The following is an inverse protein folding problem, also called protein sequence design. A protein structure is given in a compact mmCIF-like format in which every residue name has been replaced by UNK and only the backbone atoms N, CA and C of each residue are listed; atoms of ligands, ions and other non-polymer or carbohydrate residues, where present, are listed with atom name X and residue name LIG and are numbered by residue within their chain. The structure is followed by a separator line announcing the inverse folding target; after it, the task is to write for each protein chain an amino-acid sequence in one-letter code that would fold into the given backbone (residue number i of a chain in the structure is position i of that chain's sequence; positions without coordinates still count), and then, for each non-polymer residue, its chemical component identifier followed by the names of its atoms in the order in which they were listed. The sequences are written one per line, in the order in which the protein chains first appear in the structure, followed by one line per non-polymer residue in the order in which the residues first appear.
data_IF_620083479859
#
_entry.id   IF_620083479859
#
_cell.length_a   1.000
_cell.length_b   1.000
_cell.length_c   1.000
_cell.angle_alpha   90.00
_cell.angle_beta   90.00
_cell.angle_gamma   90.00
#
_symmetry.space_group_name_H-M   'P 1'
#
loop_
_entity.id
_entity.type
_entity.pdbx_description
1 polymer ?
#
# COMPACT_ATOMS: atom_id res chain seq x y z
N UNK A 1 15.36 22.77 48.24
CA UNK A 1 14.64 21.83 47.78
C UNK A 1 14.27 21.55 46.34
N UNK A 2 15.62 21.09 45.68
CA UNK A 2 15.67 20.90 44.18
C UNK A 2 14.38 19.39 44.14
N UNK A 3 13.47 19.96 43.19
CA UNK A 3 12.86 18.90 42.52
C UNK A 3 13.67 18.40 41.01
N UNK A 4 13.83 17.23 41.40
CA UNK A 4 14.25 16.33 40.65
C UNK A 4 13.17 16.04 39.52
N UNK A 5 13.09 16.37 38.19
CA UNK A 5 12.54 16.20 37.09
C UNK A 5 12.93 14.47 36.81
N UNK A 6 11.99 13.71 37.22
CA UNK A 6 12.23 11.97 36.58
C UNK A 6 11.87 12.12 35.06
N UNK A 7 13.00 12.39 34.45
CA UNK A 7 13.24 11.77 33.21
C UNK A 7 12.24 10.52 32.66
N UNK A 8 11.39 10.33 31.67
CA UNK A 8 10.61 9.10 31.88
C UNK A 8 11.22 8.61 30.98
N UNK A 9 11.52 7.23 31.44
CA UNK A 9 12.41 6.32 30.12
C UNK A 9 11.69 6.36 29.07
N UNK A 10 11.68 6.31 27.68
CA UNK A 10 11.28 5.94 26.45
C UNK A 10 11.07 4.59 26.72
N UNK A 11 9.46 4.70 26.46
CA UNK A 11 8.44 2.90 26.85
C UNK A 11 9.25 2.16 25.84
N UNK A 12 9.72 1.00 26.56
CA UNK A 12 10.45 0.16 25.01
C UNK A 12 9.48 -0.41 23.82
N UNK A 13 9.21 -0.09 22.45
CA UNK A 13 8.47 -0.30 21.50
C UNK A 13 8.06 -2.24 21.79
N UNK A 14 6.53 -1.86 21.83
CA UNK A 14 6.08 -3.46 22.14
C UNK A 14 6.06 -4.12 20.97
N UNK A 15 6.89 -4.95 20.77
CA UNK A 15 6.82 -5.92 19.14
C UNK A 15 5.69 -6.12 19.02
N UNK A 16 5.24 -6.13 17.63
CA UNK A 16 4.68 -7.30 16.77
C UNK A 16 4.57 -8.11 16.90
N UNK A 17 3.14 -9.23 17.27
CA UNK A 17 3.18 -10.75 17.17
C UNK A 17 2.02 -10.96 15.95
N UNK A 18 2.26 -12.10 15.67
CA UNK A 18 1.58 -12.94 14.58
C UNK A 18 0.41 -13.49 15.50
N UNK A 19 -0.66 -12.85 14.57
CA UNK A 19 -2.27 -12.85 15.25
C UNK A 19 -2.56 -14.72 14.90
N UNK A 20 -3.59 -15.87 15.95
CA UNK A 20 -2.80 -16.61 15.85
C UNK A 20 -4.25 -17.23 14.69
N UNK A 21 -4.57 -16.55 13.68
CA UNK A 21 -5.16 -16.72 12.45
C UNK A 21 -5.01 -15.79 11.13
N UNK A 22 -5.28 -17.17 10.44
CA UNK A 22 -4.78 -16.64 8.54
C UNK A 22 -5.67 -17.43 7.58
N UNK A 23 -5.48 -16.40 7.03
CA UNK A 23 -6.07 -16.86 5.48
C UNK A 23 -5.70 -17.98 4.62
N UNK A 24 -6.00 -18.57 3.84
CA UNK A 24 -5.59 -19.16 2.71
C UNK A 24 -6.20 -19.49 1.57
N UNK A 25 -5.32 -18.64 0.39
CA UNK A 25 -5.54 -18.99 -1.16
C UNK A 25 -5.33 -20.20 -1.55
N UNK A 26 -5.62 -20.34 -3.18
CA UNK A 26 -5.21 -21.84 -3.64
C UNK A 26 -4.31 -21.57 -4.47
N UNK A 27 -3.46 -20.17 -4.57
CA UNK A 27 -2.24 -19.77 -5.28
C UNK A 27 -1.92 -18.89 -4.53
N UNK A 28 0.04 -18.11 -5.30
CA UNK A 28 -0.13 -17.06 -4.82
C UNK A 28 -1.05 -15.92 -4.03
N UNK A 29 -0.53 -14.62 -2.62
CA UNK A 29 -1.31 -14.08 -2.63
C UNK A 29 -0.70 -12.89 -3.49
N UNK A 30 -0.99 -12.02 -4.33
CA UNK A 30 -0.33 -11.07 -5.14
C UNK A 30 -0.60 -9.49 -3.87
N UNK A 31 -1.40 -9.82 -3.38
CA UNK A 31 -2.12 -7.94 -2.91
C UNK A 31 -2.70 -8.16 -1.34
N UNK A 32 -2.36 -7.25 -0.88
CA UNK A 32 -3.00 -6.90 0.50
C UNK A 32 -3.75 -5.89 0.73
N UNK A 33 -5.05 -4.98 1.35
CA UNK A 33 -5.01 -3.86 1.18
C UNK A 33 -6.81 -3.87 2.51
N UNK A 34 -5.80 -3.00 3.62
CA UNK A 34 -7.21 -2.53 4.70
C UNK A 34 -7.82 -1.58 3.90
N UNK A 35 -9.43 -1.99 4.33
CA UNK A 35 -10.30 -1.09 4.58
C UNK A 35 -9.95 0.10 4.83
N UNK A 36 -10.29 1.39 4.76
CA UNK A 36 -10.34 2.63 5.17
C UNK A 36 -11.01 2.84 6.26
N UNK A 37 -10.79 3.27 7.65
CA UNK A 37 -11.62 3.15 8.64
C UNK A 37 -12.70 3.80 8.28
N UNK A 38 -13.98 3.65 8.67
CA UNK A 38 -15.16 3.74 8.56
C UNK A 38 -16.42 4.87 9.92
N UNK A 39 -16.89 5.17 9.90
CA UNK A 39 -17.23 5.95 11.07
C UNK A 39 -18.49 5.19 10.70
N UNK A 40 -18.86 4.30 11.48
CA UNK A 40 -20.02 3.59 11.32
C UNK A 40 -21.33 3.82 12.01
N UNK A 41 -21.10 4.93 12.61
CA UNK A 41 -22.11 5.34 13.86
C UNK A 41 -22.41 7.41 13.31
N UNK A 42 -23.25 7.29 12.94
CA UNK A 42 -23.64 8.68 12.63
C UNK A 42 -24.52 9.54 14.11
N UNK A 43 -24.02 8.94 14.91
CA UNK A 43 -24.08 9.75 16.37
C UNK A 43 -23.00 9.54 16.83
N UNK A 44 -23.27 11.36 17.67
CA UNK A 44 -21.77 11.71 17.81
C UNK A 44 -22.82 11.06 19.64
N UNK A 45 -21.97 10.27 19.93
CA UNK A 45 -21.93 9.88 21.11
C UNK A 45 -20.92 9.35 21.84
N UNK A 46 -20.10 10.26 23.10
CA UNK A 46 -18.89 10.47 23.88
C UNK A 46 -18.22 8.69 23.63
N UNK A 47 -17.38 8.78 23.32
CA UNK A 47 -16.10 7.29 23.18
C UNK A 47 -15.88 7.01 25.23
N UNK A 48 -16.77 6.81 25.48
CA UNK A 48 -16.68 6.13 27.11
C UNK A 48 -17.10 4.70 26.94
N UNK A 49 -16.36 4.08 26.15
CA UNK A 49 -16.59 2.44 27.12
C UNK A 49 -15.17 1.83 26.43
N UNK A 50 -14.02 0.97 27.15
CA UNK A 50 -12.66 0.58 27.06
C UNK A 50 -12.95 -1.00 26.47
N UNK A 51 -14.47 -1.46 26.03
CA UNK A 51 -14.96 -3.06 25.62
C UNK A 51 -15.69 -2.91 23.74
N UNK A 52 -14.92 -1.41 23.17
CA UNK A 52 -16.04 -1.58 21.40
C UNK A 52 -15.25 -2.48 20.93
N UNK A 53 -15.44 -3.76 20.37
CA UNK A 53 -14.63 -4.20 19.56
C UNK A 53 -14.48 -4.00 18.04
N UNK A 54 -13.19 -3.47 17.94
CA UNK A 54 -12.61 -2.88 16.90
C UNK A 54 -12.47 -3.48 15.67
N UNK A 55 -13.20 -3.55 14.52
CA UNK A 55 -13.31 -4.55 13.53
C UNK A 55 -12.12 -4.12 11.87
N UNK A 56 -11.13 -4.29 12.20
CA UNK A 56 -10.49 -4.13 10.73
C UNK A 56 -11.09 -4.79 9.82
N UNK A 57 -11.15 -4.71 8.54
CA UNK A 57 -11.50 -5.50 6.91
C UNK A 57 -10.75 -4.85 6.25
N UNK A 58 -10.00 -6.35 5.96
CA UNK A 58 -8.74 -6.67 4.73
C UNK A 58 -9.38 -7.20 3.62
N UNK A 59 -9.20 -6.99 2.35
CA UNK A 59 -8.82 -7.68 1.22
C UNK A 59 -7.65 -8.15 0.73
N UNK A 60 -7.78 -9.71 0.08
CA UNK A 60 -6.86 -9.95 -0.54
C UNK A 60 -6.89 -10.69 -1.59
N UNK A 61 -6.03 -10.64 -2.71
CA UNK A 61 -5.80 -10.68 -4.06
C UNK A 61 -4.96 -11.96 -4.24
N UNK A 62 -5.63 -12.73 -4.94
CA UNK A 62 -4.62 -13.82 -5.59
C UNK A 62 -4.34 -13.97 -7.00
N UNK A 63 -3.46 -14.90 -7.51
CA UNK A 63 -3.29 -15.21 -8.18
C UNK A 63 -4.04 -16.32 -9.00
N UNK A 64 -4.95 -16.79 -8.13
CA UNK A 64 -6.25 -17.63 -8.38
C UNK A 64 -7.56 -17.19 -9.11
N UNK A 65 -7.44 -16.37 -9.12
CA UNK A 65 -8.31 -15.27 -9.88
C UNK A 65 -9.66 -15.03 -8.80
N UNK A 66 -9.23 -14.85 -7.70
CA UNK A 66 -10.11 -14.29 -6.35
C UNK A 66 -10.09 -13.44 -5.27
N UNK A 67 -10.79 -12.44 -5.02
CA UNK A 67 -10.64 -11.84 -3.94
C UNK A 67 -10.99 -12.40 -2.59
N UNK A 68 -11.06 -12.42 -1.64
CA UNK A 68 -11.22 -13.30 -0.02
C UNK A 68 -10.98 -11.15 1.11
N UNK A 69 -12.82 -11.33 1.50
CA UNK A 69 -12.69 -10.04 2.29
C UNK A 69 -12.53 -10.99 3.80
N UNK A 70 -11.79 -10.17 4.54
CA UNK A 70 -11.40 -11.09 5.99
C UNK A 70 -11.65 -10.11 6.89
N UNK A 71 -12.71 -10.37 8.18
CA UNK A 71 -12.79 -9.74 9.43
C UNK A 71 -11.83 -9.84 10.75
N UNK A 72 -11.01 -9.03 10.89
CA UNK A 72 -9.95 -9.22 12.16
C UNK A 72 -10.57 -8.35 13.16
N UNK A 73 -11.35 -9.23 14.27
CA UNK A 73 -12.53 -8.82 14.61
C UNK A 73 -10.96 -8.47 16.32
N UNK A 74 -10.79 -7.39 17.13
CA UNK A 74 -9.83 -6.90 17.82
C UNK A 74 -10.35 -6.35 19.14
N UNK A 75 -10.00 -6.65 20.36
CA UNK A 75 -10.31 -5.56 21.24
C UNK A 75 -9.34 -4.77 20.92
N UNK A 76 -9.45 -3.23 21.10
CA UNK A 76 -8.49 -1.85 20.96
C UNK A 76 -8.42 -1.51 22.99
N UNK A 77 -7.02 -1.63 22.81
CA UNK A 77 -6.45 -1.01 24.02
C UNK A 77 -6.17 0.48 24.03
N UNK A 78 -5.75 0.95 24.89
CA UNK A 78 -5.04 2.01 25.08
C UNK A 78 -4.40 2.73 23.48
N UNK A 79 -4.42 4.15 23.41
CA UNK A 79 -3.13 4.36 22.35
C UNK A 79 -3.64 3.36 20.66
N UNK A 80 -4.67 3.14 20.76
CA UNK A 80 -5.09 2.77 19.31
C UNK A 80 -4.19 0.68 19.46
N UNK A 81 -3.24 0.37 20.32
CA UNK A 81 -3.07 -0.98 20.33
C UNK A 81 -4.15 -2.00 20.05
N UNK A 82 -3.63 -3.21 19.56
CA UNK A 82 -4.54 -4.25 19.12
C UNK A 82 -4.49 -5.34 20.72
N UNK A 83 -5.62 -5.60 21.12
CA UNK A 83 -4.56 -6.31 22.27
C UNK A 83 -5.38 -7.92 21.95
N UNK A 84 -4.34 -8.75 21.53
CA UNK A 84 -4.50 -9.85 21.10
C UNK A 84 -4.76 -11.07 22.48
N UNK A 85 -6.65 -10.83 22.53
CA UNK A 85 -7.43 -11.54 23.41
C UNK A 85 -7.55 -12.83 22.93
N UNK A 86 -7.95 -14.07 23.33
CA UNK A 86 -8.10 -15.59 22.56
C UNK A 86 -9.84 -15.65 21.97
N UNK A 87 -10.25 -13.90 22.08
CA UNK A 87 -11.65 -14.05 20.82
C UNK A 87 -11.48 -13.23 19.58
N UNK A 88 -9.88 -13.15 19.39
CA UNK A 88 -9.62 -12.59 17.69
C UNK A 88 -9.86 -13.65 17.03
N UNK A 89 -10.53 -13.43 15.87
CA UNK A 89 -11.05 -14.27 15.00
C UNK A 89 -11.18 -13.62 13.76
N UNK A 90 -10.63 -14.28 12.68
CA UNK A 90 -11.05 -14.27 10.77
C UNK A 90 -12.07 -14.94 10.72
N UNK A 91 -12.77 -13.87 9.99
CA UNK A 91 -13.87 -14.94 9.24
C UNK A 91 -13.82 -14.05 7.49
N UNK A 92 -13.77 -15.32 6.70
CA UNK A 92 -14.06 -14.91 5.79
C UNK A 92 -15.32 -14.50 5.32
N UNK A 93 -15.30 -13.34 5.02
CA UNK A 93 -16.63 -12.68 5.11
C UNK A 93 -17.21 -12.83 3.31
N UNK A 94 -16.19 -12.95 2.26
CA UNK A 94 -17.01 -13.23 0.57
C UNK A 94 -15.91 -13.26 0.20
N UNK A 95 -16.25 -14.09 -0.85
CA UNK A 95 -15.23 -14.57 -2.35
C UNK A 95 -16.09 -13.48 -3.11
N UNK A 96 -15.34 -12.77 -3.93
CA UNK A 96 -15.17 -12.07 -4.90
C UNK A 96 -14.99 -13.06 -6.44
N UNK A 97 -15.85 -12.73 -6.93
CA UNK A 97 -15.46 -13.60 -8.42
C UNK A 97 -15.81 -12.73 -9.76
N UNK A 98 -15.04 -13.36 -10.70
CA UNK A 98 -15.42 -12.71 -12.11
C UNK A 98 -14.37 -13.15 -12.74
N UNK A 99 -12.81 -12.31 -12.31
CA UNK A 99 -11.86 -12.36 -13.03
C UNK A 99 -11.35 -13.96 -13.51
N UNK A 100 -11.10 -14.11 -15.41
CA UNK A 100 -11.08 -15.49 -15.82
C UNK A 100 -9.38 -15.73 -15.12
N UNK A 101 -8.90 -14.69 -15.31
CA UNK A 101 -7.16 -15.37 -14.74
C UNK A 101 -6.71 -14.36 -13.01
N UNK A 102 -5.09 -14.72 -13.26
CA UNK A 102 -5.08 -14.11 -11.80
C UNK A 102 -5.00 -12.57 -11.62
N UNK A 103 -5.59 -12.10 -10.63
CA UNK A 103 -5.47 -10.76 -9.77
C UNK A 103 -4.15 -10.16 -9.40
N UNK A 104 -3.61 -8.90 -9.77
CA UNK A 104 -2.47 -8.73 -9.57
C UNK A 104 -2.41 -7.68 -8.39
N UNK A 105 -3.54 -7.00 -8.45
CA UNK A 105 -3.77 -5.61 -7.17
C UNK A 105 -5.26 -5.62 -6.62
N UNK A 106 -5.32 -5.23 -5.51
CA UNK A 106 -6.59 -4.76 -4.57
C UNK A 106 -6.27 -3.49 -4.26
N UNK A 107 -7.79 -2.28 -4.54
CA UNK A 107 -7.78 -1.67 -3.48
C UNK A 107 -8.69 -0.75 -3.28
N UNK A 108 -9.22 -0.83 -1.84
CA UNK A 108 -10.37 -0.04 -1.22
C UNK A 108 -10.66 1.32 -1.94
N UNK A 109 -11.87 1.61 -2.49
CA UNK A 109 -12.44 3.32 -2.63
C UNK A 109 -12.01 3.88 -1.05
N UNK A 110 -11.52 5.28 -0.83
CA UNK A 110 -11.51 6.14 0.31
C UNK A 110 -12.71 5.90 0.95
N UNK A 111 -14.14 5.61 0.89
CA UNK A 111 -15.06 5.82 1.06
C UNK A 111 -15.29 3.91 1.53
N UNK A 112 -14.34 3.21 1.53
CA UNK A 112 -14.60 2.04 1.78
C UNK A 112 -15.82 0.92 1.51
N UNK A 113 -17.03 1.53 0.42
CA UNK A 113 -17.88 0.98 -0.13
C UNK A 113 -18.04 0.14 -1.13
N UNK A 114 -16.40 0.40 -1.88
CA UNK A 114 -16.07 -0.08 -3.42
C UNK A 114 -14.43 -1.24 -3.13
N UNK A 115 -14.44 -1.89 -4.07
CA UNK A 115 -13.28 -3.10 -4.27
C UNK A 115 -12.64 -2.37 -5.59
N UNK A 116 -11.87 -2.29 -6.15
CA UNK A 116 -11.28 -2.34 -7.44
C UNK A 116 -9.86 -3.40 -7.36
N UNK A 117 -10.14 -3.73 -8.45
CA UNK A 117 -8.71 -5.05 -9.23
C UNK A 117 -8.53 -5.08 -9.82
N UNK A 118 -6.87 -5.65 -10.56
CA UNK A 118 -6.53 -5.70 -11.96
C UNK A 118 -6.19 -7.11 -11.85
N UNK A 119 -6.34 -7.15 -13.09
CA UNK A 119 -5.71 -8.62 -13.39
C UNK A 119 -5.03 -9.35 -14.93
N UNK A 120 -4.38 -10.23 -14.82
CA UNK A 120 -3.94 -10.72 -16.32
C UNK A 120 -5.08 -11.10 -16.71
N UNK A 121 -6.03 -10.93 -16.59
CA UNK A 121 -7.00 -10.89 -18.18
C UNK A 121 -7.52 -9.20 -18.54
N UNK A 122 -6.66 -8.56 -18.39
CA UNK A 122 -6.34 -7.06 -19.04
C UNK A 122 -7.78 -6.19 -18.87
N UNK A 123 -8.36 -6.48 -17.65
CA UNK A 123 -9.07 -6.14 -16.99
C UNK A 123 -9.17 -5.84 -15.67
N UNK A 124 -9.81 -4.02 -15.10
CA UNK A 124 -9.99 -4.12 -14.19
C UNK A 124 -11.25 -4.13 -13.51
N UNK A 125 -11.76 -4.71 -12.45
CA UNK A 125 -13.31 -5.11 -11.77
C UNK A 125 -13.45 -3.87 -10.57
N UNK A 126 -14.73 -3.08 -10.55
CA UNK A 126 -15.19 -2.71 -9.30
C UNK A 126 -16.41 -3.48 -9.13
N UNK A 127 -16.11 -3.84 -7.71
CA UNK A 127 -16.99 -4.80 -6.47
C UNK A 127 -17.69 -3.61 -5.47
N UNK A 128 -19.19 -3.89 -5.61
CA UNK A 128 -19.60 -3.86 -4.45
C UNK A 128 -18.89 -4.08 -3.16
N UNK A 129 -18.89 -3.61 -2.11
CA UNK A 129 -17.72 -4.17 -0.90
C UNK A 129 -18.66 -5.20 -0.34
N UNK A 130 -20.00 -4.38 0.14
CA UNK A 130 -21.37 -4.90 1.18
C UNK A 130 -21.99 -6.18 0.16
N UNK A 131 -22.61 -5.75 -0.59
CA UNK A 131 -23.03 -7.09 -1.93
C UNK A 131 -21.71 -8.37 -2.20
N UNK A 132 -20.52 -8.01 -2.89
CA UNK A 132 -19.90 -8.97 -3.51
C UNK A 132 -20.03 -9.05 -4.95
N UNK A 133 -21.07 -7.99 -5.26
CA UNK A 133 -21.57 -7.93 -6.75
C UNK A 133 -20.50 -7.32 -7.23
N UNK A 134 -20.05 -7.67 -8.77
CA UNK A 134 -19.33 -6.77 -10.00
C UNK A 134 -20.24 -5.50 -10.59
N UNK A 135 -19.84 -4.33 -9.61
CA UNK A 135 -20.32 -2.84 -10.35
C UNK A 135 -20.19 -2.77 -11.57
N UNK A 136 -18.96 -2.36 -12.22
CA UNK A 136 -18.01 -2.08 -13.36
C UNK A 136 -16.61 -2.60 -13.97
N UNK A 137 -16.85 -2.89 -15.42
CA UNK A 137 -15.43 -3.96 -15.38
C UNK A 137 -15.08 -2.92 -16.19
N UNK A 138 -13.60 -2.36 -16.50
CA UNK A 138 -12.51 -1.76 -17.16
C UNK A 138 -12.40 -2.58 -17.84
N UNK A 139 -12.39 -2.10 -19.27
CA UNK A 139 -11.68 -2.56 -20.56
C UNK A 139 -11.18 -1.53 -21.64
N UNK A 140 -9.85 -1.70 -21.96
CA UNK A 140 -9.01 -0.70 -22.60
C UNK A 140 -7.46 -1.16 -22.70
N UNK A 141 -6.93 -1.48 -21.27
CA UNK A 141 -5.43 -1.73 -21.99
C UNK A 141 -5.36 -3.31 -22.72
N UNK A 142 -4.29 -3.29 -23.23
CA UNK A 142 -4.14 -4.41 -24.11
C UNK A 142 -3.16 -5.40 -23.73
N UNK A 143 -2.99 -5.39 -22.42
CA UNK A 143 -2.00 -6.77 -21.65
C UNK A 143 -2.39 -6.41 -20.54
N UNK A 144 -1.66 -7.42 -19.29
CA UNK A 144 -1.98 -7.36 -18.14
C UNK A 144 -1.80 -6.44 -17.04
N UNK A 145 -3.01 -5.99 -16.27
CA UNK A 145 -3.19 -5.01 -15.28
C UNK A 145 -2.56 -5.01 -13.76
N UNK A 146 -1.40 -4.73 -13.81
CA UNK A 146 -0.42 -4.83 -12.44
C UNK A 146 -0.47 -4.36 -11.36
N UNK A 147 -1.58 -2.61 -11.75
CA UNK A 147 -2.00 -2.68 -10.15
C UNK A 147 -2.70 -1.24 -9.95
N UNK A 148 -3.56 -0.60 -9.50
CA UNK A 148 -4.61 -0.05 -9.41
C UNK A 148 -4.88 0.73 -8.46
N UNK A 149 -5.98 2.09 -8.28
CA UNK A 149 -5.37 3.05 -7.27
C UNK A 149 -6.83 3.50 -7.48
N UNK A 150 -7.66 4.09 -6.27
CA UNK A 150 -8.46 5.35 -6.44
C UNK A 150 -7.73 6.61 -5.56
N UNK A 151 -8.40 7.54 -6.74
CA UNK A 151 -7.97 9.01 -6.15
C UNK A 151 -8.81 9.47 -4.55
N UNK A 152 -8.46 10.62 -4.19
CA UNK A 152 -8.64 10.44 -2.85
C UNK A 152 -10.37 11.00 -2.71
N UNK A 153 -10.84 11.41 -3.78
CA UNK A 153 -12.57 11.66 -4.61
C UNK A 153 -13.16 10.68 -4.91
N UNK A 154 -12.51 9.00 -4.81
CA UNK A 154 -12.99 8.09 -5.26
C UNK A 154 -14.35 7.99 -6.97
N UNK A 155 -13.50 9.41 -7.63
CA UNK A 155 -14.46 9.33 -9.09
C UNK A 155 -13.80 8.78 -10.03
N UNK A 156 -12.51 8.41 -9.49
CA UNK A 156 -11.71 8.22 -10.05
C UNK A 156 -10.75 7.12 -10.13
N UNK A 157 -10.10 5.99 -11.20
CA UNK A 157 -9.13 4.96 -11.21
C UNK A 157 -8.21 5.49 -11.96
N UNK A 158 -7.15 5.36 -11.50
CA UNK A 158 -5.97 4.54 -12.07
C UNK A 158 -5.19 3.14 -11.92
N UNK A 159 -4.41 3.02 -13.13
CA UNK A 159 -4.41 1.41 -13.55
C UNK A 159 -2.21 1.86 -14.03
N UNK A 160 -2.24 0.81 -14.21
CA UNK A 160 -0.94 0.37 -14.94
C UNK A 160 -0.76 -0.91 -15.14
N UNK A 161 -0.28 -1.11 -16.67
CA UNK A 161 -0.11 -2.33 -17.04
C UNK A 161 1.05 -2.57 -17.52
N UNK A 162 1.38 -3.80 -18.14
CA UNK A 162 2.31 -4.55 -19.12
C UNK A 162 2.34 -4.03 -20.60
N UNK A 163 1.56 -3.59 -20.87
CA UNK A 163 1.48 -2.52 -21.97
C UNK A 163 1.96 -1.23 -21.93
N UNK A 164 2.87 -0.81 -21.03
CA UNK A 164 3.75 0.26 -20.75
C UNK A 164 2.97 1.58 -20.69
N UNK A 165 1.38 1.34 -20.58
CA UNK A 165 1.04 2.65 -20.11
C UNK A 165 0.01 2.98 -18.65
N UNK A 166 -0.35 3.95 -18.36
CA UNK A 166 -1.10 4.21 -17.29
C UNK A 166 -2.50 4.67 -17.96
N UNK A 167 -3.48 4.25 -17.51
CA UNK A 167 -4.71 4.74 -17.65
C UNK A 167 -5.65 5.32 -16.63
N UNK A 168 -6.40 6.21 -16.67
CA UNK A 168 -7.18 6.92 -15.61
C UNK A 168 -8.98 6.42 -16.03
N UNK A 169 -9.83 6.34 -15.36
CA UNK A 169 -10.80 5.97 -15.48
C UNK A 169 -12.26 6.23 -14.74
N UNK A 170 -13.04 6.92 -14.86
CA UNK A 170 -14.13 7.04 -14.18
C UNK A 170 -14.76 6.15 -13.89
N UNK A 171 -14.78 6.29 -12.47
CA UNK A 171 -15.29 4.81 -11.52
C UNK A 171 -16.81 4.62 -12.12
N UNK A 172 -17.80 5.75 -12.37
CA UNK A 172 -18.76 5.45 -12.55
C UNK A 172 -19.68 5.16 -13.92
N UNK A 173 -19.11 5.29 -14.86
CA UNK A 173 -19.23 4.80 -16.06
C UNK A 173 -18.61 3.73 -16.55
N UNK A 174 -17.06 3.55 -16.01
CA UNK A 174 -16.04 2.66 -16.35
C UNK A 174 -15.13 2.65 -17.79
N UNK A 175 -15.33 4.58 -18.43
CA UNK A 175 -14.57 5.26 -19.52
C UNK A 175 -13.16 5.13 -19.00
N UNK A 176 -12.52 5.11 -20.50
CA UNK A 176 -11.15 5.42 -20.06
C UNK A 176 -11.13 7.00 -20.58
N UNK A 177 -10.80 7.77 -19.22
CA UNK A 177 -10.93 9.50 -20.02
C UNK A 177 -9.52 9.20 -20.07
N UNK A 178 -8.45 9.37 -20.18
CA UNK A 178 -7.16 9.28 -20.18
C UNK A 178 -6.32 8.15 -20.46
N UNK A 179 -5.31 8.33 -21.37
CA UNK A 179 -4.31 7.16 -21.12
C UNK A 179 -3.20 7.80 -21.69
N UNK A 180 -2.28 7.81 -20.94
CA UNK A 180 -0.40 8.24 -20.57
C UNK A 180 0.09 6.79 -21.36
N UNK A 181 1.06 6.97 -22.18
CA UNK A 181 2.19 6.82 -22.26
C UNK A 181 3.42 6.20 -21.43
N UNK A 182 3.11 6.30 -20.60
CA UNK A 182 3.88 6.33 -19.58
C UNK A 182 5.47 5.89 -19.38
N UNK A 183 5.73 4.53 -20.00
CA UNK A 183 6.98 4.19 -19.75
C UNK A 183 7.43 3.32 -21.10
N UNK A 184 8.71 2.96 -21.28
CA UNK A 184 8.97 1.89 -22.06
C UNK A 184 9.44 0.42 -21.57
N UNK A 185 9.00 0.10 -20.65
CA UNK A 185 8.88 -0.79 -19.85
C UNK A 185 7.34 -1.33 -19.07
N UNK A 186 7.02 -2.32 -18.49
CA UNK A 186 5.73 -2.52 -17.77
C UNK A 186 5.85 -1.41 -16.54
N UNK A 187 4.40 -0.91 -16.45
CA UNK A 187 3.97 -0.19 -14.92
C UNK A 187 4.09 -1.17 -14.36
N UNK A 188 4.40 -1.31 -12.75
CA UNK A 188 4.42 -1.94 -11.66
C UNK A 188 3.74 -1.42 -10.48
N UNK A 189 3.63 -0.19 -10.63
CA UNK A 189 3.04 0.61 -9.22
C UNK A 189 2.32 1.82 -9.71
N UNK A 190 1.30 2.16 -9.15
CA UNK A 190 0.67 3.71 -9.20
C UNK A 190 -0.25 4.28 -7.95
N UNK A 191 -0.04 5.28 -7.96
CA UNK A 191 -0.52 5.90 -6.70
C UNK A 191 -1.17 7.63 -7.33
N UNK A 192 -2.14 7.86 -6.14
CA UNK A 192 -2.45 9.65 -6.52
C UNK A 192 -1.72 10.00 -4.64
N UNK A 193 -1.59 11.43 -5.19
CA UNK A 193 -1.48 12.07 -3.93
C UNK A 193 -2.41 12.35 -3.27
N UNK A 194 -2.18 12.93 -2.25
CA UNK A 194 -3.30 13.11 -0.89
C UNK A 194 -4.24 13.95 -1.55
N UNK A 195 -4.52 14.75 -2.28
CA UNK A 195 -4.93 15.96 -3.24
C UNK A 195 -6.03 15.49 -4.05
N UNK A 196 -5.11 14.35 -4.95
CA UNK A 196 -5.92 14.14 -6.17
C UNK A 196 -5.10 14.62 -6.90
N UNK A 197 -3.77 15.71 -7.37
CA UNK A 197 -4.18 16.85 -8.29
C UNK A 197 -2.93 15.84 -9.13
N UNK A 198 -1.87 15.05 -8.41
CA UNK A 198 -0.99 13.98 -8.95
C UNK A 198 -1.14 12.85 -8.79
N UNK A 199 -0.62 12.30 -9.95
CA UNK A 199 -0.24 11.06 -9.18
C UNK A 199 1.07 10.27 -10.10
N UNK A 200 1.10 9.21 -8.86
CA UNK A 200 2.77 8.97 -9.86
C UNK A 200 2.81 7.10 -10.17
N UNK A 201 3.41 7.02 -11.16
CA UNK A 201 4.09 5.52 -11.67
C UNK A 201 5.30 5.10 -11.25
N UNK A 202 5.87 3.86 -10.97
CA UNK A 202 6.83 3.46 -11.53
C UNK A 202 6.89 2.28 -12.48
N UNK A 203 7.89 1.92 -13.07
CA UNK A 203 8.13 1.17 -14.23
C UNK A 203 9.54 0.13 -14.00
N UNK A 204 9.27 -0.85 -14.76
CA UNK A 204 10.70 -1.90 -14.86
C UNK A 204 11.85 -1.17 -15.79
N UNK A 205 11.50 0.29 -15.98
CA UNK A 205 12.59 1.18 -17.01
C UNK A 205 13.20 1.22 -15.78
N UNK A 206 12.86 1.44 -14.80
CA UNK A 206 13.98 2.11 -13.55
C UNK A 206 13.52 3.66 -13.28
N UNK A 207 12.12 4.08 -14.07
CA UNK A 207 11.76 5.53 -13.45
C UNK A 207 10.63 5.50 -12.86
N UNK A 208 10.79 6.65 -11.74
CA UNK A 208 9.16 6.67 -11.35
C UNK A 208 8.90 8.38 -11.88
N UNK A 209 7.97 8.38 -12.45
CA UNK A 209 7.24 9.70 -12.44
C UNK A 209 6.32 9.94 -12.24
N UNK A 210 6.11 11.28 -12.28
CA UNK A 210 4.74 11.88 -11.32
C UNK A 210 4.47 12.88 -12.83
N UNK A 211 3.07 12.83 -12.36
CA UNK A 211 1.84 13.38 -13.44
C UNK A 211 1.16 14.36 -13.29
N UNK A 212 0.54 15.72 -13.66
CA UNK A 212 -0.71 15.79 -13.39
C UNK A 212 -1.61 15.00 -13.74
N UNK A 213 -2.44 14.65 -12.78
CA UNK A 213 -3.91 14.51 -12.96
C UNK A 213 -5.07 15.02 -14.23
N UNK A 214 -4.87 16.29 -14.14
CA UNK A 214 -6.08 16.91 -15.06
C UNK A 214 -5.38 17.19 -16.70
N UNK A 215 -4.07 17.27 -16.81
CA UNK A 215 -3.54 17.72 -18.19
C UNK A 215 -2.97 16.58 -18.82
N UNK A 216 -2.11 15.38 -17.62
CA UNK A 216 -1.81 14.14 -18.32
C UNK A 216 -0.18 14.67 -18.11
N UNK A 217 0.57 15.63 -18.18
CA UNK A 217 1.49 15.90 -18.09
C UNK A 217 2.37 15.72 -17.36
N UNK A 218 3.87 15.12 -17.47
CA UNK A 218 4.94 14.65 -16.87
C UNK A 218 5.43 15.98 -16.02
N UNK A 219 5.36 16.00 -15.10
CA UNK A 219 6.00 17.43 -14.28
C UNK A 219 7.03 16.99 -13.48
N UNK A 220 7.71 15.41 -13.18
CA UNK A 220 8.67 14.92 -13.00
C UNK A 220 9.14 13.88 -12.80
N UNK A 221 10.18 13.19 -13.45
CA UNK A 221 10.68 11.99 -13.25
C UNK A 221 12.14 11.64 -12.58
N UNK A 222 12.06 10.86 -12.13
CA UNK A 222 12.92 10.25 -10.83
C UNK A 222 13.47 8.64 -11.12
N UNK A 223 14.90 8.50 -10.50
CA UNK A 223 15.23 7.72 -10.99
C UNK A 223 16.51 7.42 -9.57
N UNK A 224 16.84 6.02 -9.47
CA UNK A 224 18.28 5.81 -8.76
C UNK A 224 19.26 5.12 -9.46
N UNK A 225 20.75 5.89 -9.01
CA UNK A 225 21.55 5.30 -9.63
C UNK A 225 21.69 4.09 -10.36
N UNK A 226 22.28 3.82 -11.51
CA UNK A 226 22.14 2.63 -11.86
C UNK A 226 20.67 1.98 -12.64
N UNK A 227 19.80 2.52 -12.56
CA UNK A 227 18.42 2.41 -13.29
C UNK A 227 17.84 1.34 -12.78
N UNK A 228 17.58 0.73 -11.68
CA UNK A 228 17.64 -0.70 -10.98
C UNK A 228 15.47 -0.48 -11.73
N UNK A 229 15.26 -1.73 -11.68
CA UNK A 229 13.96 -1.71 -11.83
C UNK A 229 13.15 -1.69 -10.95
N UNK A 230 11.77 -0.41 -11.30
CA UNK A 230 11.18 -0.10 -10.03
C UNK A 230 9.85 -1.05 -9.67
N UNK A 231 9.62 -2.12 -8.12
CA UNK A 231 8.59 -2.90 -8.32
C UNK A 231 7.45 -2.34 -7.82
N UNK A 232 7.60 -0.93 -7.00
CA UNK A 232 6.39 -0.93 -6.32
C UNK A 232 6.98 1.20 -5.76
N UNK A 233 5.32 1.98 -6.24
CA UNK A 233 5.94 3.01 -5.57
C UNK A 233 4.79 3.52 -5.26
N UNK A 234 4.23 4.37 -3.82
CA UNK A 234 3.22 4.95 -3.01
C UNK A 234 3.62 6.32 -2.84
N UNK A 235 2.91 7.25 -2.23
CA UNK A 235 2.96 8.69 -1.89
C UNK A 235 2.78 8.39 -0.77
N UNK A 236 3.52 9.00 0.42
CA UNK A 236 3.47 9.49 1.87
C UNK A 236 2.21 9.98 2.27
N UNK A 237 1.76 9.54 3.09
CA UNK A 237 0.84 10.16 3.74
C UNK A 237 0.42 11.39 3.77
N UNK A 238 1.43 12.19 3.86
CA UNK A 238 1.76 14.12 3.88
C UNK A 238 2.21 14.59 2.42
N UNK A 239 2.39 13.71 1.37
CA UNK A 239 1.97 14.19 0.16
C UNK A 239 3.56 14.92 -0.62
N UNK A 240 4.10 14.73 0.48
CA UNK A 240 5.52 15.37 0.17
C UNK A 240 6.54 14.23 -0.04
N UNK A 241 6.37 12.90 -0.01
CA UNK A 241 7.23 12.13 -0.55
C UNK A 241 7.08 10.87 -1.68
N UNK A 242 7.53 9.89 -2.44
CA UNK A 242 7.22 8.71 -2.55
C UNK A 242 7.75 8.00 -2.43
N UNK A 243 7.43 6.98 -1.77
CA UNK A 243 8.31 5.32 -1.55
C UNK A 243 8.18 4.92 -2.40
N UNK A 244 9.52 4.30 -3.03
CA UNK A 244 9.97 3.24 -4.31
C UNK A 244 10.49 2.15 -3.66
N UNK A 245 10.07 1.00 -3.93
CA UNK A 245 10.53 -0.48 -3.67
C UNK A 245 11.40 -0.34 -5.41
N UNK A 246 12.84 -1.14 -5.51
CA UNK A 246 13.44 -1.19 -6.56
C UNK A 246 13.81 -2.96 -6.21
N UNK A 247 14.18 -3.38 -7.50
CA UNK A 247 14.93 -4.90 -7.62
C UNK A 247 16.23 -4.90 -7.63
N UNK A 248 17.11 -3.74 -6.56
CA UNK A 248 18.21 -3.93 -5.65
C UNK A 248 18.18 -4.35 -4.35
N UNK A 249 16.72 -4.50 -3.90
CA UNK A 249 16.33 -4.52 -2.53
C UNK A 249 17.03 -3.31 -1.64
N UNK A 250 16.08 -2.35 -2.08
CA UNK A 250 16.15 -0.82 -1.37
C UNK A 250 14.94 -0.53 -1.58
N UNK A 251 14.65 0.52 -0.05
CA UNK A 251 13.50 1.16 -0.29
C UNK A 251 14.41 2.84 -0.47
N UNK A 252 13.70 3.58 -1.47
CA UNK A 252 13.96 4.58 -1.26
C UNK A 252 13.10 5.73 -0.75
N UNK A 253 13.10 6.53 -0.66
CA UNK A 253 11.89 7.60 -0.04
C UNK A 253 12.93 9.10 -0.51
N UNK A 254 11.80 9.63 -1.78
CA UNK A 254 12.08 11.12 -2.46
C UNK A 254 11.29 11.85 -2.11
N UNK A 255 11.84 13.15 -1.91
CA UNK A 255 11.50 14.39 -1.75
C UNK A 255 10.91 14.88 -3.14
N UNK A 256 9.26 14.76 -3.08
CA UNK A 256 8.82 15.35 -4.64
C UNK A 256 8.75 16.84 -5.03
N UNK A 257 8.67 17.28 -3.60
CA UNK A 257 7.68 18.96 -3.08
C UNK A 257 8.82 20.33 -3.38
N UNK A 258 9.98 19.33 -4.36
CA UNK A 258 10.85 20.66 -4.31
C UNK A 258 10.38 22.00 -4.86
N UNK A 259 9.67 23.27 -5.25
CA UNK A 259 9.51 24.15 -5.08
C UNK A 259 9.86 24.60 -6.43
N UNK A 260 9.26 24.63 -7.70
CA UNK A 260 9.69 25.69 -8.48
C UNK A 260 10.09 27.02 -8.54
N UNK A 261 11.35 27.64 -7.43
CA UNK A 261 11.65 28.40 -7.30
C UNK A 261 12.57 28.91 -6.49
N UNK A 262 13.36 28.33 -5.70
CA UNK A 262 14.38 28.68 -4.46
C UNK A 262 15.57 27.33 -4.66
N UNK A 263 16.86 27.83 -5.82
CA UNK A 263 18.08 27.71 -5.31
C UNK A 263 18.67 26.25 -4.98
N UNK A 264 19.24 25.40 -5.92
CA UNK A 264 20.36 24.93 -5.88
C UNK A 264 20.60 24.18 -7.52
N UNK A 265 21.24 24.70 -7.94
CA UNK A 265 21.68 24.19 -9.14
C UNK A 265 22.05 23.02 -9.93
N UNK A 266 22.11 22.04 -9.14
CA UNK A 266 23.36 20.32 -9.32
C UNK A 266 21.76 19.55 -8.80
N UNK A 267 20.41 19.77 -9.00
CA UNK A 267 19.67 18.56 -9.51
C UNK A 267 18.88 18.49 -10.48
N UNK A 268 19.56 18.74 -11.82
CA UNK A 268 19.37 18.96 -12.98
C UNK A 268 20.11 18.03 -14.07
N UNK A 269 19.50 16.76 -14.51
CA UNK A 269 20.00 16.39 -15.30
C UNK A 269 20.87 16.72 -16.54
N UNK A 270 21.12 16.49 -17.50
CA UNK A 270 21.66 17.27 -18.72
C UNK A 270 21.00 17.90 -19.60
N UNK A 271 19.60 17.35 -19.77
CA UNK A 271 18.82 17.70 -20.42
C UNK A 271 17.64 18.77 -19.75
N UNK A 272 17.74 19.09 -18.62
CA UNK A 272 17.52 20.18 -18.18
C UNK A 272 16.39 19.42 -16.75
N UNK A 273 15.93 18.32 -16.90
CA UNK A 273 14.78 18.01 -16.12
C UNK A 273 15.04 17.51 -14.76
N UNK A 274 14.43 18.44 -13.91
CA UNK A 274 14.30 18.15 -12.21
C UNK A 274 14.45 16.78 -12.12
N UNK A 275 15.33 16.26 -11.37
CA UNK A 275 15.10 15.03 -11.16
C UNK A 275 15.24 15.37 -9.04
N UNK A 276 13.71 14.09 -8.14
CA UNK A 276 13.45 14.45 -7.23
C UNK A 276 15.10 13.45 -6.40
N UNK A 277 14.98 14.57 -5.08
CA UNK A 277 16.57 14.21 -3.98
C UNK A 277 15.89 13.15 -3.55
N UNK A 278 16.44 11.71 -3.29
CA UNK A 278 16.50 10.86 -2.52
C UNK A 278 17.07 11.23 -0.71
N UNK A 279 15.99 11.33 -0.24
CA UNK A 279 15.88 11.48 1.26
C UNK A 279 16.55 10.42 2.16
N UNK A 280 15.52 9.14 2.05
CA UNK A 280 15.98 7.85 2.98
C UNK A 280 16.11 6.90 1.69
N UNK A 281 17.27 6.05 2.51
CA UNK A 281 17.55 4.76 1.98
C UNK A 281 17.23 3.77 2.83
N UNK A 282 16.41 2.72 3.22
CA UNK A 282 16.53 1.22 3.85
C UNK A 282 16.80 0.39 2.91
N UNK A 283 17.66 -0.52 3.82
CA UNK A 283 17.88 -1.51 3.11
C UNK A 283 18.01 -3.32 4.14
N UNK A 284 18.39 -3.78 3.66
CA UNK A 284 18.14 -5.36 4.41
C UNK A 284 17.14 -6.65 4.10
N UNK A 285 16.45 -6.18 3.68
CA UNK A 285 14.96 -7.16 2.81
C UNK A 285 15.55 -7.31 1.45
N UNK A 286 15.25 -8.51 0.82
CA UNK A 286 15.70 -9.25 -0.28
C UNK A 286 14.59 -8.76 -1.25
N UNK A 287 14.75 -8.05 -2.43
CA UNK A 287 13.96 -7.94 -3.34
C UNK A 287 14.88 -7.64 -4.83
N UNK A 288 14.52 -8.85 -5.58
CA UNK A 288 15.46 -9.23 -6.52
C UNK A 288 14.76 -9.50 -8.55
N UNK A 289 13.47 -10.07 -7.84
CA UNK A 289 13.31 -11.15 -8.46
C UNK A 289 11.48 -10.81 -8.85
N UNK A 290 10.77 -10.41 -7.80
CA UNK A 290 9.41 -9.99 -7.76
C UNK A 290 8.61 -8.17 -7.42
N UNK A 291 8.01 -8.37 -7.60
CA UNK A 291 7.29 -6.67 -7.52
C UNK A 291 6.78 -6.95 -5.73
N UNK A 292 7.36 -6.37 -4.80
CA UNK A 292 6.95 -6.56 -3.68
C UNK A 292 6.60 -5.14 -2.83
N UNK A 293 5.35 -5.19 -2.51
CA UNK A 293 4.86 -3.69 -1.99
C UNK A 293 5.22 -3.81 -0.74
N UNK A 294 5.04 -2.29 -0.33
CA UNK A 294 5.53 -1.19 0.82
C UNK A 294 4.92 -0.13 1.32
N UNK A 295 4.29 -0.49 2.36
CA UNK A 295 3.06 0.61 2.69
C UNK A 295 4.27 1.37 4.37
N UNK A 296 3.16 2.31 4.31
CA UNK A 296 3.84 3.32 5.60
C UNK A 296 2.72 2.52 6.93
N UNK A 297 3.46 2.65 7.73
CA UNK A 297 2.50 2.65 8.60
C UNK A 297 2.42 3.37 9.88
N UNK A 298 1.35 4.25 10.29
CA UNK A 298 1.30 5.60 10.81
C UNK A 298 0.58 5.59 11.91
N UNK A 299 -0.27 4.80 12.29
CA UNK A 299 -1.15 4.24 13.52
C UNK A 299 -0.98 4.84 14.75
N UNK A 300 0.57 4.70 14.96
CA UNK A 300 1.10 5.85 16.27
C UNK A 300 2.17 6.81 15.57
N UNK A 301 1.72 7.88 16.00
CA UNK A 301 2.05 9.44 15.13
C UNK A 301 3.88 9.03 15.78
N UNK A 302 3.84 8.68 17.51
CA UNK A 302 5.21 8.38 17.53
C UNK A 302 6.43 7.51 17.68
N UNK A 303 5.83 6.63 16.46
CA UNK A 303 6.35 4.71 15.72
C UNK A 303 5.90 4.91 14.34
N UNK A 304 6.33 5.81 13.25
CA UNK A 304 6.11 5.92 12.44
C UNK A 304 7.05 4.81 11.19
N UNK A 305 5.88 4.03 10.99
CA UNK A 305 7.51 2.55 10.36
C UNK A 305 6.92 3.18 8.72
N UNK A 306 8.26 2.25 8.45
CA UNK A 306 8.06 1.71 6.84
C UNK A 306 8.06 0.06 6.73
N UNK A 307 6.57 -0.54 6.41
CA UNK A 307 6.89 -1.74 6.30
C UNK A 307 6.91 -2.70 4.51
N UNK A 308 7.99 -3.81 4.83
CA UNK A 308 8.17 -4.31 3.50
C UNK A 308 8.14 -6.00 3.29
N UNK A 309 7.67 -6.33 2.42
CA UNK A 309 7.84 -7.89 1.99
C UNK A 309 8.87 -8.10 1.90
N UNK A 310 9.44 -9.14 1.91
CA UNK A 310 10.62 -9.63 1.15
C UNK A 310 10.97 -10.95 0.63
N UNK A 311 11.72 -11.14 -0.63
CA UNK A 311 11.68 -12.55 -1.19
C UNK A 311 12.13 -13.71 0.11
N UNK A 312 12.78 -13.53 1.29
CA UNK A 312 13.41 -14.50 2.02
C UNK A 312 12.32 -14.96 3.21
N UNK A 313 10.93 -14.46 2.89
CA UNK A 313 9.98 -14.88 3.54
C UNK A 313 9.51 -14.12 4.43
N UNK A 314 10.41 -12.75 4.27
CA UNK A 314 10.10 -11.81 6.07
C UNK A 314 9.39 -10.73 5.76
N UNK A 315 8.92 -10.04 6.88
CA UNK A 315 7.95 -8.84 6.42
C UNK A 315 9.25 -8.30 7.57
N UNK A 316 9.78 -6.91 6.49
CA UNK A 316 10.56 -6.24 7.62
C UNK A 316 10.17 -4.63 7.65
N UNK A 317 10.05 -4.50 9.08
CA UNK A 317 9.63 -3.14 9.91
C UNK A 317 10.74 -1.80 9.77
N UNK A 318 10.62 -0.74 9.38
CA UNK A 318 11.67 0.23 9.55
C UNK A 318 11.28 1.13 10.05
N UNK A 319 12.57 1.85 11.28
CA UNK A 319 11.68 3.19 11.58
C UNK A 319 11.93 4.16 10.29
N UNK A 320 11.05 4.67 10.57
CA UNK A 320 10.99 6.11 9.25
C UNK A 320 11.86 7.09 9.74
N UNK A 321 12.49 7.70 10.88
CA UNK A 321 13.45 8.46 11.15
C UNK A 321 14.60 7.93 11.12
N UNK A 322 14.98 7.16 11.50
CA UNK A 322 16.39 6.54 11.62
C UNK A 322 16.95 5.56 10.94
N UNK A 323 16.09 4.55 9.87
CA UNK A 323 16.30 3.77 8.59
C UNK A 323 16.61 2.54 9.32
N UNK A 324 16.62 2.54 10.46
CA UNK A 324 16.80 1.23 11.33
C UNK A 324 15.73 -0.30 11.31
N UNK A 325 16.14 -1.14 11.14
CA UNK A 325 15.14 -2.19 11.60
C UNK A 325 14.99 -2.54 12.31
N UNK A 326 13.51 -2.25 12.83
CA UNK A 326 12.65 -2.15 14.20
C UNK A 326 12.26 -3.30 14.35
N UNK A 327 11.95 -4.15 13.74
CA UNK A 327 11.23 -5.61 13.75
C UNK A 327 11.95 -6.07 12.79
N UNK A 328 11.87 -7.62 12.83
CA UNK A 328 11.62 -8.55 11.42
C UNK A 328 10.62 -9.40 11.91
N UNK A 329 9.23 -9.77 11.03
CA UNK A 329 8.48 -10.89 11.21
C UNK A 329 8.60 -11.70 10.47
N UNK A 330 8.77 -13.04 11.39
CA UNK A 330 8.96 -14.60 10.66
C UNK A 330 8.02 -15.27 10.67
N UNK A 331 7.54 -15.94 9.82
CA UNK A 331 6.13 -17.24 10.06
C UNK A 331 6.04 -17.28 8.07
N UNK A 332 6.35 -16.72 7.21
CA UNK A 332 5.43 -17.63 5.21
C UNK A 332 6.92 -18.23 5.36
N UNK A 333 6.60 -18.78 4.71
CA UNK A 333 7.55 -20.30 4.29
C UNK A 333 7.76 -19.68 2.95
N UNK A 334 7.95 -18.86 2.21
CA UNK A 334 8.16 -18.29 0.56
C UNK A 334 7.90 -16.76 0.88
N UNK A 335 8.24 -16.56 -0.31
CA UNK A 335 8.12 -14.86 -0.63
C UNK A 335 7.54 -14.14 -0.23
N UNK A 336 7.41 -12.98 0.66
CA UNK A 336 6.28 -12.31 1.06
C UNK A 336 6.40 -10.79 0.07
N UNK A 337 5.19 -10.88 -0.41
CA UNK A 337 4.76 -10.17 -2.13
C UNK A 337 4.02 -8.73 -1.78
N UNK A 338 3.41 -8.68 -0.68
CA UNK A 338 2.18 -8.10 -0.19
C UNK A 338 2.36 -7.97 1.39
N UNK A 339 2.56 -6.59 1.40
CA UNK A 339 2.44 -5.84 2.69
C UNK A 339 1.41 -4.80 2.72
N UNK A 340 0.40 -4.86 3.59
CA UNK A 340 -0.17 -3.11 4.10
C UNK A 340 -0.78 -2.88 5.51
N UNK A 341 -0.74 -1.94 5.73
CA UNK A 341 -0.68 -1.26 7.40
C UNK A 341 -2.25 -0.62 7.53
N UNK A 342 -2.74 -0.96 8.41
CA UNK A 342 -3.79 -0.42 8.64
C UNK A 342 -3.85 1.23 9.21
N UNK A 343 -4.95 2.46 9.00
CA UNK A 343 -4.48 3.50 9.11
C UNK A 343 -4.66 3.83 10.38
N UNK A 344 -5.42 3.67 11.38
CA UNK A 344 -5.92 3.65 12.29
C UNK A 344 -5.29 3.02 13.56
N UNK A 345 -4.75 1.54 13.54
CA UNK A 345 -4.70 0.39 14.19
C UNK A 345 -2.85 0.37 13.85
N UNK A 346 -2.60 -0.26 14.67
CA UNK A 346 -1.22 -0.72 15.29
C UNK A 346 -1.25 -2.34 14.38
N UNK A 347 -1.70 -2.62 13.06
CA UNK A 347 -1.92 -3.74 12.91
C UNK A 347 -1.24 -3.92 11.07
N UNK A 348 -0.77 -4.71 10.69
CA UNK A 348 -0.08 -5.13 9.39
C UNK A 348 -0.77 -6.38 9.33
N UNK A 349 -0.97 -6.58 7.75
CA UNK A 349 -1.71 -7.35 6.76
C UNK A 349 -0.55 -8.09 6.12
N UNK A 350 -0.21 -9.61 5.85
CA UNK A 350 1.21 -9.87 4.73
C UNK A 350 0.40 -11.01 3.96
N UNK A 351 0.79 -10.82 2.57
CA UNK A 351 0.38 -12.04 2.00
C UNK A 351 1.64 -12.60 1.16
N UNK A 352 1.97 -13.99 0.73
CA UNK A 352 2.50 -14.48 0.50
C UNK A 352 2.57 -15.36 -1.04
N UNK A 353 4.04 -16.16 -1.67
CA UNK A 353 3.47 -17.14 -2.66
C UNK A 353 3.12 -18.58 -1.97
N UNK A 354 3.45 -18.43 -0.10
CA UNK A 354 2.82 -19.23 0.46
C UNK A 354 1.47 -19.80 0.72
N UNK A 355 0.58 -18.56 -0.33
CA UNK A 355 -0.64 -18.66 -0.59
C UNK A 355 -1.47 -18.46 1.01
N UNK A 356 -0.84 -17.66 2.08
CA UNK A 356 -0.88 -17.46 3.24
C UNK A 356 -1.25 -16.25 2.93
N UNK A 357 -2.12 -15.44 3.96
CA UNK A 357 -2.75 -13.84 4.43
C UNK A 357 -2.31 -14.14 6.03
N UNK A 358 -1.45 -13.39 6.62
CA UNK A 358 -1.73 -13.19 7.41
C UNK A 358 -1.28 -11.87 8.25
N UNK A 359 -1.36 -11.85 9.66
CA UNK A 359 -2.03 -10.54 10.53
C UNK A 359 -1.42 -10.45 11.40
N UNK A 360 -0.76 -9.00 11.43
CA UNK A 360 0.34 -8.42 13.15
C UNK A 360 -0.04 -7.84 13.83
N UNK A 361 -0.03 -8.06 15.11
CA UNK A 361 -0.51 -6.82 15.57
C UNK A 361 0.29 -6.30 17.22
N UNK A 362 0.35 -5.13 17.67
CA UNK A 362 1.04 -4.99 18.88
C UNK A 362 0.12 -5.27 19.64
N UNK A 363 1.08 -6.40 21.03
CA UNK A 363 0.37 -7.06 21.86
C UNK A 363 1.07 -5.87 22.80
N UNK A 364 -0.01 -5.59 23.68
CA UNK A 364 -0.16 -5.27 25.19
C UNK A 364 0.24 -6.22 26.18
N UNK A 365 1.57 -5.85 26.86
CA UNK A 365 1.71 -6.74 27.81
C UNK A 365 1.10 -6.70 29.33
#
# INVERSE_FOLDING_TARGET
MTSIDTMETPTEAQPYALLPVYGEHKRAVSSVSFAPPTNRNGSSSSINSNDDPGVATCASASADGTVKLWEVVTTIGRANTVNIESSTSLVARSHLLGHTRGINDVCWSPTAAYLATASDDKSLRLYDAEKGETFVEFKGHQNFVFCCKFNPQSNLLVSGSYDETVKLWDVRCGECVMTLPAHSDPVTGVDFCRDGTCLVSGSYDGLIRIWDTATGECLKTIYAEGNPAVGNVSFAPNGRYVLGGTLDSKLRLWDVTGRVGVERENNTNESGQRTGKCSKTYSGHINKKFCVFSAFSIANLNRQSVVSGSEDGKVYIYDLQSRAIRQTLESHTDSVLAVDAHKSLELIGSGGIDKTVRFWATTTS
#
